data_IF_902441809530
#
_entry.id   IF_902441809530
#
_cell.length_a   1.000
_cell.length_b   1.000
_cell.length_c   1.000
_cell.angle_alpha   90.00
_cell.angle_beta   90.00
_cell.angle_gamma   90.00
#
_symmetry.space_group_name_H-M   'P 1'
#
loop_
_entity.id
_entity.type
_entity.pdbx_description
1 polymer ?
#
# COMPACT_ATOMS: atom_id res chain seq x y z
N UNK A 1 3.47 12.67 8.32
CA UNK A 1 3.65 11.38 7.32
C UNK A 1 2.51 11.89 6.17
N UNK A 2 1.60 11.23 6.99
CA UNK A 2 -0.08 11.12 6.18
C UNK A 2 -0.31 12.68 5.74
N UNK A 3 -0.07 13.30 6.61
CA UNK A 3 -0.24 14.90 5.86
C UNK A 3 0.44 15.16 4.19
N UNK A 4 1.87 15.06 4.32
CA UNK A 4 2.58 15.07 3.24
C UNK A 4 2.56 14.01 2.22
N UNK A 5 2.01 12.69 2.41
CA UNK A 5 1.48 11.79 0.97
C UNK A 5 0.52 12.11 0.67
N UNK A 6 -0.89 12.79 1.31
CA UNK A 6 -1.70 13.07 0.47
C UNK A 6 -1.60 14.85 -0.43
N UNK A 7 -0.62 15.29 0.07
CA UNK A 7 0.24 16.60 -0.44
C UNK A 7 0.37 16.70 -1.78
N UNK A 8 1.23 15.16 -1.62
CA UNK A 8 1.82 14.29 -2.71
C UNK A 8 0.54 14.34 -3.76
N UNK A 9 -0.45 13.65 -3.65
CA UNK A 9 -1.64 13.05 -3.99
C UNK A 9 -2.10 13.82 -4.53
N UNK A 10 -2.74 15.10 -3.96
CA UNK A 10 -3.24 16.76 -4.09
C UNK A 10 -2.31 17.70 -5.64
N UNK A 11 -1.32 17.13 -5.57
CA UNK A 11 -0.59 17.31 -6.56
C UNK A 11 -0.30 16.87 -7.92
N UNK A 12 -1.02 15.79 -7.48
CA UNK A 12 -1.30 14.50 -8.83
C UNK A 12 -0.03 13.64 -9.04
N UNK A 13 0.26 13.82 -7.93
CA UNK A 13 1.45 12.38 -7.83
C UNK A 13 0.57 10.69 -7.47
N UNK A 14 1.48 9.74 -7.77
CA UNK A 14 0.49 8.40 -7.45
C UNK A 14 1.80 8.01 -6.60
N UNK A 15 1.39 7.90 -4.90
CA UNK A 15 2.40 7.47 -3.99
C UNK A 15 2.44 5.88 -3.54
N UNK A 16 3.05 5.26 -3.85
CA UNK A 16 3.24 4.07 -3.51
C UNK A 16 4.95 3.76 -2.19
N UNK A 17 4.38 2.45 -1.59
CA UNK A 17 4.95 1.95 -0.51
C UNK A 17 6.14 0.84 -0.74
N UNK A 18 7.22 1.27 -0.55
CA UNK A 18 8.16 0.20 -1.24
C UNK A 18 8.91 -0.05 0.31
N UNK A 19 8.94 -1.17 0.92
CA UNK A 19 9.24 -1.82 2.16
C UNK A 19 10.10 -3.02 2.36
N UNK A 20 11.14 -2.96 2.77
CA UNK A 20 11.57 -4.80 3.58
C UNK A 20 10.66 -4.80 4.76
N UNK A 21 10.07 -5.93 5.25
CA UNK A 21 9.61 -5.95 6.15
C UNK A 21 9.21 -7.57 6.40
N UNK A 22 8.82 -7.87 7.62
CA UNK A 22 8.77 -9.47 7.97
C UNK A 22 7.03 -9.07 8.63
N UNK A 23 6.72 -10.77 8.25
CA UNK A 23 4.84 -11.08 8.62
C UNK A 23 4.60 -10.04 9.65
N UNK A 24 4.92 -10.02 11.07
CA UNK A 24 4.31 -9.72 12.17
C UNK A 24 3.96 -8.44 12.03
N UNK A 25 5.09 -7.41 11.15
CA UNK A 25 5.31 -5.57 11.40
C UNK A 25 4.30 -5.52 9.93
N UNK A 26 4.61 -6.46 8.79
CA UNK A 26 3.00 -5.97 8.12
C UNK A 26 1.89 -6.38 8.15
N UNK A 27 1.30 -7.66 9.35
CA UNK A 27 0.21 -7.65 9.67
C UNK A 27 -0.18 -6.52 10.89
N UNK A 28 0.85 -5.81 11.71
CA UNK A 28 0.67 -5.22 12.68
C UNK A 28 0.08 -3.36 11.56
N UNK A 29 0.98 -3.63 10.80
CA UNK A 29 0.90 -2.29 10.27
C UNK A 29 -0.81 -2.00 9.57
N UNK A 30 -0.83 -3.19 9.07
CA UNK A 30 -2.67 -3.35 8.02
C UNK A 30 -3.35 -3.20 9.06
N UNK A 31 -3.73 -3.72 10.20
CA UNK A 31 -4.51 -3.69 11.27
C UNK A 31 -4.50 -1.97 12.21
N UNK A 32 -3.36 -1.24 11.97
CA UNK A 32 -3.50 -0.19 12.52
C UNK A 32 -3.60 0.81 11.17
N UNK A 33 -3.99 0.47 9.71
CA UNK A 33 -4.14 1.06 8.70
C UNK A 33 -3.15 1.60 7.99
N UNK A 34 -2.16 2.04 8.62
CA UNK A 34 -1.31 2.22 7.79
C UNK A 34 -0.95 2.39 6.27
N UNK A 35 -0.93 1.11 5.93
CA UNK A 35 -1.20 1.34 4.29
C UNK A 35 -2.16 1.46 3.46
N UNK A 36 -3.06 1.98 4.17
CA UNK A 36 -4.24 2.92 3.02
C UNK A 36 -3.69 4.18 3.00
N UNK A 37 -2.86 4.41 3.56
CA UNK A 37 -2.16 6.13 2.83
C UNK A 37 -1.41 5.65 1.32
N UNK A 38 -1.25 4.91 1.35
CA UNK A 38 -0.72 4.47 -0.15
C UNK A 38 -1.55 3.83 -1.01
N UNK A 39 -1.20 4.65 -2.59
CA UNK A 39 -2.00 4.01 -3.88
C UNK A 39 -1.65 2.72 -4.04
N UNK A 40 -0.18 2.36 -3.86
CA UNK A 40 0.30 0.85 -4.05
C UNK A 40 1.15 0.20 -2.90
N UNK A 41 1.21 -0.82 -2.45
CA UNK A 41 1.61 -1.39 -1.41
C UNK A 41 2.86 -2.30 -2.11
N UNK A 42 4.07 -2.40 -1.80
CA UNK A 42 4.99 -3.28 -2.16
C UNK A 42 5.82 -3.97 -1.25
N UNK A 43 5.76 -5.35 -0.41
CA UNK A 43 5.94 -5.62 0.75
C UNK A 43 7.29 -6.97 0.27
N UNK A 44 8.60 -7.16 1.11
CA UNK A 44 9.30 -8.26 0.83
C UNK A 44 9.08 -9.58 0.86
N UNK A 45 7.86 -9.67 1.96
CA UNK A 45 7.28 -10.86 2.34
C UNK A 45 6.30 -11.21 1.81
N UNK A 46 5.85 -10.44 1.16
CA UNK A 46 4.82 -10.53 -0.26
C UNK A 46 5.35 -10.71 -1.51
N UNK A 47 6.19 -10.51 -1.85
CA UNK A 47 6.95 -10.17 -3.40
C UNK A 47 8.06 -11.00 -3.68
N UNK A 48 8.80 -11.33 -2.69
CA UNK A 48 9.77 -12.67 -2.01
C UNK A 48 11.18 -11.51 -2.87
N UNK A 49 10.72 -10.24 -3.04
CA UNK A 49 12.28 -9.29 -3.63
C UNK A 49 12.44 -8.23 -2.41
N UNK A 50 13.79 -8.19 -2.09
CA UNK A 50 14.07 -7.14 -0.95
C UNK A 50 15.40 -5.75 -1.44
N UNK A 51 15.01 -4.99 -0.81
CA UNK A 51 15.76 -3.66 -1.54
C UNK A 51 17.47 -3.63 -0.79
N UNK A 52 18.54 -3.91 -1.17
CA UNK A 52 18.89 -3.01 -2.24
C UNK A 52 18.71 -3.77 -3.97
N UNK A 53 18.00 -5.32 -3.86
CA UNK A 53 18.51 -5.38 -5.16
C UNK A 53 17.49 -5.44 -5.98
N UNK A 54 18.58 -5.17 -7.77
CA UNK A 54 17.83 -4.42 -8.74
C UNK A 54 16.29 -4.82 -9.05
N UNK A 55 16.78 -5.88 -8.78
CA UNK A 55 15.13 -6.78 -9.09
C UNK A 55 13.45 -6.16 -8.80
N UNK A 56 14.51 -5.67 -7.47
CA UNK A 56 13.04 -5.02 -6.80
C UNK A 56 12.04 -3.90 -7.27
N UNK A 57 13.33 -3.02 -7.95
CA UNK A 57 13.21 -1.30 -8.39
C UNK A 57 12.21 -1.74 -10.09
N UNK A 58 12.96 -2.79 -10.56
CA UNK A 58 12.21 -3.05 -11.57
C UNK A 58 11.05 -3.76 -11.74
N UNK A 59 10.58 -4.50 -11.13
CA UNK A 59 9.69 -5.30 -10.65
C UNK A 59 8.48 -3.78 -10.18
N UNK A 60 8.71 -3.20 -9.34
CA UNK A 60 7.68 -1.73 -8.89
C UNK A 60 7.68 -0.80 -10.21
N UNK A 61 8.29 -0.75 -11.51
CA UNK A 61 8.51 0.24 -11.97
C UNK A 61 7.66 -0.45 -13.32
N UNK A 62 7.50 -1.62 -13.14
CA UNK A 62 6.89 -2.43 -14.13
C UNK A 62 5.26 -2.51 -13.58
N UNK A 63 5.46 -2.76 -12.27
CA UNK A 63 4.18 -2.81 -11.71
C UNK A 63 3.10 -1.43 -12.17
N UNK A 64 3.71 -0.55 -11.73
CA UNK A 64 3.32 0.81 -11.72
C UNK A 64 2.86 1.43 -13.61
N UNK A 65 3.54 0.88 -14.19
CA UNK A 65 3.80 1.41 -15.75
C UNK A 65 4.43 2.70 -16.00
N UNK A 66 5.53 3.34 -14.76
CA UNK A 66 5.84 4.18 -14.94
C UNK A 66 7.37 4.48 -15.70
N UNK A 67 7.66 5.04 -16.36
CA UNK A 67 9.64 5.49 -16.73
C UNK A 67 9.84 6.03 -15.83
N UNK A 68 11.57 5.62 -15.39
CA UNK A 68 12.32 5.87 -14.20
C UNK A 68 12.25 7.41 -13.79
N UNK A 69 12.37 8.01 -15.13
CA UNK A 69 12.38 9.39 -15.07
C UNK A 69 11.57 10.18 -14.57
N UNK A 70 10.00 9.86 -14.15
CA UNK A 70 8.89 10.21 -13.91
C UNK A 70 8.54 9.65 -12.26
N UNK A 71 10.15 8.72 -11.77
CA UNK A 71 9.82 8.73 -10.48
C UNK A 71 10.55 8.77 -9.47
N UNK A 72 10.26 9.02 -8.52
CA UNK A 72 10.84 10.12 -6.85
C UNK A 72 10.91 8.64 -6.54
N UNK A 73 12.22 8.10 -5.85
CA UNK A 73 12.40 6.93 -4.66
C UNK A 73 13.18 8.35 -3.34
N UNK A 74 12.23 7.67 -2.24
CA UNK A 74 13.09 8.42 -1.16
C UNK A 74 12.74 6.92 0.05
N UNK A 75 14.36 7.27 0.41
CA UNK A 75 14.69 5.96 1.48
C UNK A 75 15.71 7.10 2.37
N UNK A 76 16.50 6.13 3.32
CA UNK A 76 16.87 7.12 4.61
C UNK A 76 18.36 6.16 4.78
N UNK A 77 18.47 4.82 3.91
CA UNK A 77 19.74 4.27 3.54
C UNK A 77 20.22 4.65 1.89
N UNK A 78 21.44 5.14 2.21
CA UNK A 78 22.24 5.42 0.84
C UNK A 78 22.31 3.69 -0.06
N UNK A 79 22.12 2.99 0.84
CA UNK A 79 22.88 1.71 -0.28
C UNK A 79 21.25 1.12 -1.19
N UNK A 80 19.83 1.39 -0.43
CA UNK A 80 18.76 1.56 -1.22
C UNK A 80 18.40 2.29 -2.05
N UNK A 81 19.15 3.69 -2.25
CA UNK A 81 19.11 5.17 -3.79
C UNK A 81 20.05 4.44 -4.05
N UNK A 82 21.02 4.03 -3.99
CA UNK A 82 21.77 3.70 -5.43
C UNK A 82 21.28 2.68 -6.52
N UNK A 83 20.52 1.88 -6.18
CA UNK A 83 19.90 1.06 -7.65
C UNK A 83 18.88 1.74 -7.86
N UNK A 84 18.28 2.32 -7.33
CA UNK A 84 17.27 3.02 -7.71
C UNK A 84 17.75 4.38 -8.82
N UNK A 85 18.56 5.35 -8.50
CA UNK A 85 19.77 6.14 -9.01
C UNK A 85 20.30 5.11 -10.54
N UNK A 86 20.26 4.10 -10.40
CA UNK A 86 21.22 3.48 -11.53
C UNK A 86 20.36 3.33 -12.50
N UNK A 87 19.06 3.08 -12.30
CA UNK A 87 17.79 2.57 -13.09
C UNK A 87 17.62 4.05 -13.64
N UNK A 88 17.80 5.31 -13.62
CA UNK A 88 17.37 6.45 -13.95
C UNK A 88 16.21 7.26 -12.89
N UNK A 89 16.02 6.69 -11.85
CA UNK A 89 15.17 7.27 -10.84
C UNK A 89 15.65 8.44 -10.24
N UNK A 90 14.78 9.42 -9.93
CA UNK A 90 15.19 10.42 -9.46
C UNK A 90 15.16 10.06 -7.46
N UNK A 91 16.35 10.49 -7.17
CA UNK A 91 16.37 9.73 -5.21
C UNK A 91 16.28 10.95 -4.18
N UNK A 92 15.93 11.19 -3.34
CA UNK A 92 15.92 11.54 -2.64
C UNK A 92 16.18 11.16 -0.86
N UNK A 93 17.41 11.79 -0.50
CA UNK A 93 18.03 10.71 0.50
C UNK A 93 16.86 11.84 1.98
N UNK A 94 16.24 10.81 2.89
CA UNK A 94 15.60 11.09 4.01
C UNK A 94 16.29 10.95 4.95
N UNK A 95 16.53 12.81 5.66
CA UNK A 95 17.27 12.61 6.57
C UNK A 95 16.50 13.12 7.82
N UNK A 96 15.29 14.34 7.70
CA UNK A 96 14.48 14.60 8.73
C UNK A 96 12.97 15.23 7.74
N UNK A 97 11.98 16.04 8.66
CA UNK A 97 11.11 16.14 8.24
C UNK A 97 10.99 17.43 7.04
N UNK A 98 12.39 18.60 7.92
CA UNK A 98 12.35 19.98 7.41
C UNK A 98 13.04 19.90 6.15
N UNK A 99 13.98 18.79 6.26
CA UNK A 99 15.14 18.81 4.52
C UNK A 99 14.17 18.38 4.17
N UNK A 100 13.29 17.49 3.97
CA UNK A 100 12.09 17.12 2.85
C UNK A 100 11.31 17.60 2.50
N UNK A 101 10.72 18.49 3.16
CA UNK A 101 9.80 19.32 3.08
C UNK A 101 10.55 20.42 2.30
N UNK A 102 11.63 21.28 2.16
CA UNK A 102 12.47 21.29 1.96
C UNK A 102 12.95 21.41 0.16
N UNK A 103 13.06 20.19 0.11
CA UNK A 103 13.49 19.48 -1.18
C UNK A 103 12.20 19.11 -2.22
N UNK A 104 11.04 18.96 -1.16
CA UNK A 104 9.65 18.93 -2.26
C UNK A 104 9.33 20.69 -2.78
N UNK A 105 9.82 21.45 -1.80
CA UNK A 105 9.91 22.49 -2.56
C UNK A 105 10.42 23.02 -3.82
N UNK A 106 11.61 22.71 -3.07
CA UNK A 106 13.05 23.15 -4.34
C UNK A 106 12.52 22.00 -6.12
N UNK A 107 11.89 20.87 -5.93
CA UNK A 107 11.21 20.62 -7.48
C UNK A 107 9.96 20.67 -7.40
N UNK A 108 9.39 22.19 -6.97
CA UNK A 108 8.50 22.67 -7.51
C UNK A 108 6.67 22.18 -6.44
N UNK A 109 7.21 21.07 -5.78
CA UNK A 109 5.62 20.67 -4.90
C UNK A 109 6.05 21.74 -3.55
N UNK A 110 5.02 22.76 -4.13
CA UNK A 110 4.50 22.98 -2.94
C UNK A 110 3.56 23.33 -1.66
N UNK A 111 3.28 23.67 -0.47
CA UNK A 111 2.28 23.75 0.45
C UNK A 111 1.28 24.38 0.31
N UNK A 112 0.11 23.82 -0.10
CA UNK A 112 -1.15 24.83 -0.46
C UNK A 112 -2.06 24.59 0.87
N UNK A 113 -2.79 25.93 1.57
CA UNK A 113 -3.79 25.86 2.45
C UNK A 113 -4.79 25.22 2.00
N UNK A 114 -5.23 25.48 0.82
CA UNK A 114 -5.91 24.77 0.08
C UNK A 114 -6.02 22.84 0.05
N UNK A 115 -4.82 22.83 0.20
CA UNK A 115 -4.42 20.69 0.56
C UNK A 115 -4.73 20.21 1.66
N UNK A 116 -4.45 20.89 2.99
CA UNK A 116 -5.05 20.74 4.09
C UNK A 116 -6.45 20.76 4.55
N UNK A 117 -6.82 22.05 4.16
CA UNK A 117 -8.79 21.42 3.63
C UNK A 117 -9.15 20.31 3.27
N UNK A 118 -8.60 20.42 2.06
CA UNK A 118 -9.09 18.99 1.12
C UNK A 118 -8.52 17.80 1.67
N UNK A 119 -7.60 17.55 2.66
CA UNK A 119 -7.11 16.53 3.52
C UNK A 119 -8.05 15.82 4.34
N UNK A 120 -8.60 17.12 5.47
CA UNK A 120 -9.25 16.83 6.46
C UNK A 120 -10.72 16.21 5.74
N UNK A 121 -11.21 16.70 4.39
CA UNK A 121 -12.20 15.48 3.80
C UNK A 121 -12.52 14.41 3.21
N UNK A 122 -10.96 14.17 2.41
CA UNK A 122 -9.78 13.09 2.03
C UNK A 122 -10.12 12.12 3.26
N UNK A 123 -9.38 12.80 4.65
CA UNK A 123 -9.38 11.66 5.42
C UNK A 123 -10.73 10.86 6.59
N UNK A 124 -11.69 12.12 6.48
CA UNK A 124 -13.00 11.94 6.49
C UNK A 124 -13.83 10.47 5.81
N UNK A 125 -13.33 10.64 4.89
CA UNK A 125 -14.33 10.07 3.72
C UNK A 125 -13.54 8.40 3.35
N UNK A 126 -12.10 8.27 3.55
CA UNK A 126 -11.23 7.22 3.90
C UNK A 126 -11.55 6.42 4.76
N UNK A 127 -11.81 6.98 5.98
CA UNK A 127 -12.17 5.88 7.43
C UNK A 127 -13.09 5.72 6.91
N UNK A 128 -14.25 6.40 6.61
CA UNK A 128 -15.35 5.76 6.22
C UNK A 128 -15.44 4.34 4.96
N UNK A 129 -15.05 4.60 3.98
CA UNK A 129 -14.27 3.73 3.04
C UNK A 129 -13.86 2.42 3.70
N UNK A 130 -12.82 2.89 4.63
CA UNK A 130 -11.98 1.35 5.24
C UNK A 130 -13.09 0.75 6.46
N UNK A 131 -13.97 1.50 7.01
CA UNK A 131 -14.94 1.33 7.86
C UNK A 131 -16.06 0.22 6.57
N UNK A 132 -15.95 0.42 6.16
CA UNK A 132 -17.13 0.04 4.84
C UNK A 132 -17.13 -1.29 4.27
N UNK A 133 -15.25 -1.35 4.23
CA UNK A 133 -14.19 -2.25 3.41
C UNK A 133 -13.84 -4.11 4.47
N UNK A 134 -14.10 -2.75 5.35
CA UNK A 134 -13.80 -4.21 6.96
C UNK A 134 -15.60 -4.71 7.20
N UNK A 135 -16.58 -4.26 7.07
CA UNK A 135 -17.71 -4.70 7.40
C UNK A 135 -17.86 -5.56 6.27
N UNK A 136 -17.51 -5.17 4.82
CA UNK A 136 -17.90 -6.21 3.80
C UNK A 136 -16.73 -7.32 4.09
N UNK A 137 -15.47 -7.43 4.86
CA UNK A 137 -14.16 -8.32 4.57
C UNK A 137 -15.29 -9.42 5.64
N UNK A 138 -15.52 -8.88 6.75
CA UNK A 138 -16.61 -9.41 7.90
C UNK A 138 -17.64 -10.56 7.24
N UNK A 139 -18.86 -9.43 6.41
CA UNK A 139 -20.03 -9.95 5.88
C UNK A 139 -19.22 -11.45 4.88
N UNK A 140 -18.73 -11.03 3.69
CA UNK A 140 -17.60 -11.99 3.31
C UNK A 140 -17.52 -13.24 3.53
N UNK A 141 -16.51 -13.53 4.85
CA UNK A 141 -16.61 -14.62 5.63
C UNK A 141 -17.40 -15.54 6.14
N UNK A 142 -18.14 -14.60 6.66
CA UNK A 142 -19.38 -14.89 6.96
C UNK A 142 -20.33 -15.68 5.99
N UNK A 143 -20.74 -15.39 5.16
CA UNK A 143 -21.22 -15.92 3.77
C UNK A 143 -20.55 -17.26 3.61
N UNK A 144 -19.57 -17.06 2.96
CA UNK A 144 -18.70 -18.43 2.55
C UNK A 144 -18.62 -19.81 3.74
N UNK A 145 -18.63 -18.72 5.26
CA UNK A 145 -18.97 -20.43 6.01
C UNK A 145 -20.32 -21.02 5.72
N UNK A 146 -21.30 -20.25 6.17
CA UNK A 146 -22.70 -20.53 5.66
C UNK A 146 -22.73 -21.39 4.37
N UNK A 147 -22.23 -20.97 3.67
CA UNK A 147 -22.22 -21.88 2.37
C UNK A 147 -21.33 -23.37 1.93
N UNK A 148 -20.28 -23.20 2.91
CA UNK A 148 -19.99 -24.41 3.42
C UNK A 148 -20.36 -25.09 4.25
N UNK A 149 -20.95 -24.87 4.80
CA UNK A 149 -21.89 -25.46 6.03
C UNK A 149 -23.00 -26.38 5.39
N UNK A 150 -23.67 -25.52 4.61
CA UNK A 150 -25.21 -25.90 4.02
C UNK A 150 -24.12 -26.91 2.75
N UNK A 151 -23.61 -26.92 2.12
CA UNK A 151 -22.89 -27.96 0.82
C UNK A 151 -22.54 -29.37 2.03
N UNK A 152 -21.90 -29.02 2.93
CA UNK A 152 -21.67 -30.01 3.94
C UNK A 152 -22.52 -31.14 4.60
N UNK A 153 -23.91 -29.75 5.26
CA UNK A 153 -24.82 -31.06 5.36
C UNK A 153 -25.57 -32.02 4.13
N UNK A 154 -25.57 -31.02 2.96
CA UNK A 154 -25.83 -31.90 1.83
C UNK A 154 -25.74 -33.30 1.64
N UNK A 155 -24.28 -33.20 1.57
CA UNK A 155 -23.57 -34.21 1.22
C UNK A 155 -24.03 -35.65 2.33
N UNK A 156 -23.88 -34.98 3.61
CA UNK A 156 -24.67 -36.04 4.96
C UNK A 156 -25.53 -36.38 4.69
N UNK A 157 -26.62 -35.91 3.98
CA UNK A 157 -28.05 -36.00 3.60
C UNK A 157 -28.05 -37.23 2.50
N UNK A 158 -27.60 -36.55 1.62
CA UNK A 158 -27.06 -37.48 0.27
C UNK A 158 -26.38 -39.16 0.44
N UNK A 159 -25.15 -39.08 1.24
CA UNK A 159 -24.44 -39.76 1.91
C UNK A 159 -25.29 -40.78 2.50
N UNK A 160 -26.35 -40.04 3.73
CA UNK A 160 -27.36 -41.44 4.35
C UNK A 160 -27.91 -42.26 3.13
N UNK A 161 -28.95 -41.23 2.38
CA UNK A 161 -29.43 -41.78 1.72
C UNK A 161 -29.17 -43.26 0.93
N UNK A 162 -28.14 -42.49 0.38
CA UNK A 162 -27.14 -43.88 -0.78
C UNK A 162 -27.07 -45.20 0.52
N UNK A 163 -26.86 -44.93 1.80
CA UNK A 163 -26.56 -46.08 2.53
C UNK A 163 -27.83 -47.01 3.15
N UNK A 164 -28.51 -46.68 2.59
CA UNK A 164 -30.49 -47.05 3.37
C UNK A 164 -31.25 -47.59 1.94
N UNK A 165 -30.73 -47.16 0.34
CA UNK A 165 -30.89 -47.77 -0.69
C UNK A 165 -30.21 -49.53 -1.01
#
# INVERSE_FOLDING_TARGET
>A
MSEIIERLHLAGYTVSLLSNTYDIHAKSNELRGFYDNFDNVFLSNEIGLIKPDMDKYIYVLKKLGSKPKRCIFIDDKISNLIPAHELGIIVIKFESLEKFKQQLNDIGIKDRKEIKKRYESYKKKKKEYNKIKRKYKKAKKKYLNKRYRKKKSLKRRLEFQKKRA
#
